data_IF_019488285094
#
_entry.id   IF_019488285094
#
_cell.length_a   1.000
_cell.length_b   1.000
_cell.length_c   1.000
_cell.angle_alpha   90.00
_cell.angle_beta   90.00
_cell.angle_gamma   90.00
#
_symmetry.space_group_name_H-M   'P 1'
#
loop_
_entity.id
_entity.type
_entity.pdbx_description
1 polymer ?
#
# COMPACT_ATOMS: atom_id res chain seq x y z
N UNK A 1 -10.60 17.38 -4.06
CA UNK A 1 -10.44 15.93 -4.10
C UNK A 1 -9.63 15.83 -3.12
N UNK A 2 -9.00 14.65 -1.97
CA UNK A 2 -8.42 14.41 -1.82
C UNK A 2 -7.98 13.12 -2.13
N UNK A 3 -6.53 12.90 -2.51
CA UNK A 3 -6.55 11.19 -2.44
C UNK A 3 -5.15 11.04 -1.18
N UNK A 4 -5.79 10.06 -0.62
CA UNK A 4 -5.41 9.67 1.32
C UNK A 4 -5.13 8.63 1.11
N UNK A 5 -3.62 8.23 1.63
CA UNK A 5 -3.66 6.77 2.22
C UNK A 5 -4.21 5.69 3.24
N UNK A 6 -3.88 4.91 2.69
CA UNK A 6 -4.75 3.68 3.37
C UNK A 6 -4.93 4.08 5.49
N UNK A 7 -4.25 4.86 5.67
CA UNK A 7 -3.69 5.54 7.26
C UNK A 7 -4.69 6.27 7.88
N UNK A 8 -5.24 7.05 6.68
CA UNK A 8 -6.47 7.89 6.75
C UNK A 8 -7.98 7.08 6.82
N UNK A 9 -8.04 5.98 6.61
CA UNK A 9 -9.09 5.02 6.63
C UNK A 9 -10.19 5.57 8.40
N UNK A 10 -10.83 5.46 8.56
CA UNK A 10 -12.06 5.77 10.01
C UNK A 10 -13.14 6.04 8.99
N UNK A 11 -14.39 5.15 9.59
CA UNK A 11 -15.49 5.79 9.80
C UNK A 11 -15.82 7.36 10.42
N UNK A 12 -15.33 7.64 11.28
CA UNK A 12 -15.24 9.48 11.51
C UNK A 12 -15.02 9.82 10.39
N UNK A 13 -13.78 9.64 9.95
CA UNK A 13 -12.58 10.54 9.42
C UNK A 13 -13.87 10.92 8.10
N UNK A 14 -14.34 9.64 7.37
CA UNK A 14 -15.45 9.64 6.00
C UNK A 14 -16.63 10.66 6.34
N UNK A 15 -16.88 10.23 7.49
CA UNK A 15 -18.47 11.27 7.96
C UNK A 15 -18.02 12.18 7.96
N UNK A 16 -16.81 12.78 8.35
CA UNK A 16 -16.35 14.17 8.48
C UNK A 16 -16.41 14.82 7.12
N UNK A 17 -15.71 13.85 6.30
CA UNK A 17 -14.80 14.75 5.31
C UNK A 17 -16.64 14.93 4.28
N UNK A 18 -17.28 13.56 4.29
CA UNK A 18 -18.95 13.80 3.71
C UNK A 18 -19.20 15.25 4.26
N UNK A 19 -19.75 15.51 5.32
CA UNK A 19 -20.28 16.79 5.99
C UNK A 19 -19.44 17.86 5.96
N UNK A 20 -18.26 17.89 5.28
CA UNK A 20 -17.58 18.83 4.64
C UNK A 20 -17.51 19.30 3.42
N UNK A 21 -18.13 18.18 2.61
CA UNK A 21 -18.13 17.92 0.76
C UNK A 21 -17.21 17.87 0.49
N UNK A 22 -16.34 17.44 1.81
CA UNK A 22 -14.82 16.73 0.77
C UNK A 22 -14.52 15.72 -0.32
N UNK A 23 -14.50 15.43 -1.48
CA UNK A 23 -14.43 14.58 -1.95
C UNK A 23 -12.61 14.25 -2.12
N UNK A 24 -13.41 12.63 -1.76
CA UNK A 24 -11.63 11.62 -1.42
C UNK A 24 -11.60 10.32 -2.04
N UNK A 25 -10.44 10.02 -2.52
CA UNK A 25 -9.94 8.58 -3.05
C UNK A 25 -9.02 8.13 -1.69
N UNK A 26 -9.28 6.72 -1.13
CA UNK A 26 -8.92 5.94 -0.66
C UNK A 26 -8.41 4.50 -0.54
N UNK A 27 -7.60 4.02 -0.22
CA UNK A 27 -7.17 2.39 0.16
C UNK A 27 -7.89 2.05 1.25
N UNK A 28 -9.02 1.19 1.20
CA UNK A 28 -9.65 0.35 2.18
C UNK A 28 -8.99 -0.47 2.60
N UNK A 29 -8.54 -0.58 4.01
CA UNK A 29 -8.01 -1.99 4.52
C UNK A 29 -8.62 -3.33 4.19
N UNK A 30 -8.06 -4.16 4.35
CA UNK A 30 -8.75 -5.50 3.84
C UNK A 30 -8.69 -6.54 5.12
N UNK A 31 -8.29 -5.23 6.38
CA UNK A 31 -8.59 -5.85 8.13
C UNK A 31 -9.75 -5.34 8.35
N UNK A 32 -10.97 -4.03 7.35
CA UNK A 32 -12.22 -3.85 7.93
C UNK A 32 -12.94 -4.58 7.45
N UNK A 33 -14.34 -4.60 7.90
CA UNK A 33 -15.61 -5.79 7.98
C UNK A 33 -15.67 -5.60 6.35
N UNK A 34 -15.90 -4.44 5.94
CA UNK A 34 -16.45 -3.96 4.43
C UNK A 34 -15.15 -4.64 3.42
N UNK A 35 -13.99 -4.28 3.97
CA UNK A 35 -12.97 -4.56 2.82
C UNK A 35 -12.82 -6.47 2.60
N UNK A 36 -13.88 -7.08 4.00
CA UNK A 36 -12.90 -8.16 3.78
C UNK A 36 -14.67 -8.76 3.10
N UNK A 37 -15.70 -7.94 3.20
CA UNK A 37 -17.15 -8.61 2.45
C UNK A 37 -16.51 -8.46 1.06
N UNK A 38 -16.00 -7.36 0.66
CA UNK A 38 -16.00 -7.46 -0.71
C UNK A 38 -14.70 -8.27 -1.13
N UNK A 39 -13.89 -8.54 -0.86
CA UNK A 39 -12.94 -9.65 -1.18
C UNK A 39 -13.69 -10.61 -1.46
N UNK A 40 -14.80 -11.02 0.01
CA UNK A 40 -15.10 -12.49 0.15
C UNK A 40 -16.28 -12.39 -1.29
N UNK A 41 -16.47 -11.72 -1.34
CA UNK A 41 -17.98 -11.28 -2.23
C UNK A 41 -17.32 -11.74 -3.74
N UNK A 42 -16.35 -11.19 -4.12
CA UNK A 42 -15.82 -10.73 -5.64
C UNK A 42 -14.66 -11.75 -5.90
N UNK A 43 -13.79 -12.56 -4.85
CA UNK A 43 -13.01 -13.68 -4.97
C UNK A 43 -13.55 -14.75 -6.23
N UNK A 44 -14.99 -14.79 -6.11
CA UNK A 44 -15.50 -16.31 -6.89
C UNK A 44 -15.82 -15.77 -8.24
N UNK A 45 -15.39 -14.20 -8.39
CA UNK A 45 -16.21 -13.89 -9.49
C UNK A 45 -15.29 -12.80 -10.42
N UNK A 46 -14.02 -13.00 -9.45
CA UNK A 46 -13.13 -11.56 -9.72
C UNK A 46 -12.40 -11.71 -11.57
N UNK A 47 -12.09 -13.04 -11.37
CA UNK A 47 -11.45 -13.60 -12.34
C UNK A 47 -12.43 -13.52 -13.99
N UNK A 48 -13.65 -13.82 -13.67
CA UNK A 48 -14.57 -13.61 -15.23
C UNK A 48 -13.97 -12.91 -16.12
N UNK A 49 -14.05 -13.05 -17.21
CA UNK A 49 -13.59 -12.51 -18.53
C UNK A 49 -14.48 -11.39 -18.44
N UNK A 50 -15.47 -11.00 -18.39
CA UNK A 50 -16.20 -9.89 -18.20
C UNK A 50 -15.91 -8.67 -17.92
N UNK A 51 -15.11 -8.92 -16.72
CA UNK A 51 -13.95 -7.90 -15.81
C UNK A 51 -13.24 -7.39 -16.10
N UNK A 52 -12.74 -7.97 -16.91
CA UNK A 52 -10.99 -7.71 -17.80
C UNK A 52 -11.09 -6.45 -18.47
N UNK A 53 -10.28 -5.74 -17.84
CA UNK A 53 -9.94 -4.23 -18.64
C UNK A 53 -8.21 -3.73 -18.54
N UNK A 54 -8.20 -2.90 -19.72
CA UNK A 54 -7.01 -2.74 -19.78
C UNK A 54 -6.41 -1.33 -19.08
N UNK A 55 -4.99 -1.35 -18.36
CA UNK A 55 -5.17 0.51 -18.02
C UNK A 55 -3.58 0.60 -17.94
N UNK A 56 -2.70 1.34 -18.74
CA UNK A 56 -1.02 1.16 -18.75
C UNK A 56 -0.56 0.06 -19.53
N UNK A 57 -1.31 -0.46 -20.06
CA UNK A 57 -0.32 -1.86 -20.45
C UNK A 57 -0.52 -2.94 -19.58
N UNK A 58 -1.23 -2.83 -18.78
CA UNK A 58 -1.72 -4.20 -17.99
C UNK A 58 -2.71 -4.24 -17.85
N UNK A 59 -3.11 -5.46 -17.19
CA UNK A 59 -4.66 -6.19 -17.13
C UNK A 59 -5.08 -5.96 -15.91
N UNK A 60 -6.07 -5.50 -15.48
CA UNK A 60 -6.67 -5.47 -14.37
C UNK A 60 -8.49 -6.23 -14.31
N UNK A 61 -8.58 -7.11 -13.44
CA UNK A 61 -9.94 -7.35 -13.04
C UNK A 61 -10.51 -6.30 -12.24
N UNK A 62 -11.75 -5.60 -12.73
CA UNK A 62 -12.44 -4.66 -11.99
C UNK A 62 -13.87 -4.82 -11.55
N UNK A 63 -14.00 -5.02 -10.59
CA UNK A 63 -15.39 -4.94 -9.70
C UNK A 63 -15.66 -3.46 -9.04
N UNK A 64 -16.90 -3.26 -9.34
CA UNK A 64 -17.22 -2.13 -8.94
C UNK A 64 -18.91 -2.07 -8.12
N UNK A 65 -18.68 -1.16 -6.95
CA UNK A 65 -20.08 -1.80 -5.99
C UNK A 65 -20.19 -0.09 -5.37
N UNK A 66 -21.34 0.03 -4.98
CA UNK A 66 -22.09 0.94 -3.56
C UNK A 66 -21.75 0.61 -2.34
N UNK A 67 -20.73 0.93 -1.27
CA UNK A 67 -20.81 0.80 -0.10
C UNK A 67 -21.42 1.71 1.12
N UNK A 68 -21.67 1.12 2.05
CA UNK A 68 -21.90 1.77 3.36
C UNK A 68 -20.87 1.37 4.30
N UNK A 69 -20.45 2.55 4.49
CA UNK A 69 -19.38 2.80 5.67
C UNK A 69 -20.47 3.95 6.67
N UNK A 70 -20.47 3.13 7.96
CA UNK A 70 -21.17 3.87 8.69
C UNK A 70 -22.96 4.15 8.00
N UNK A 71 -22.94 5.55 8.05
CA UNK A 71 -24.25 6.00 7.22
C UNK A 71 -23.61 6.73 6.03
N UNK A 72 -22.36 6.63 5.16
CA UNK A 72 -22.02 7.41 4.48
C UNK A 72 -22.14 6.15 3.09
N UNK A 73 -22.80 6.56 2.07
CA UNK A 73 -22.63 5.85 0.52
C UNK A 73 -21.26 6.52 0.02
N UNK A 74 -20.48 5.49 -0.14
CA UNK A 74 -19.57 5.48 -1.44
C UNK A 74 -19.35 4.77 -2.67
N UNK A 75 -18.31 4.77 -3.16
CA UNK A 75 -17.95 3.38 -4.71
C UNK A 75 -16.87 2.91 -4.08
N UNK A 76 -17.25 1.66 -4.04
CA UNK A 76 -15.61 0.62 -4.08
C UNK A 76 -15.20 -0.26 -5.39
N UNK A 77 -14.37 0.13 -5.40
CA UNK A 77 -13.80 -0.46 -6.75
C UNK A 77 -12.49 -2.03 -6.29
N UNK A 78 -12.86 -2.73 -6.70
CA UNK A 78 -11.77 -3.72 -6.34
C UNK A 78 -10.84 -4.25 -7.62
N UNK A 79 -9.84 -3.81 -7.27
CA UNK A 79 -9.24 -4.11 -8.41
C UNK A 79 -8.09 -5.32 -8.20
N UNK A 80 -7.81 -5.95 -9.35
CA UNK A 80 -6.83 -7.25 -9.49
C UNK A 80 -6.07 -7.23 -10.38
N UNK A 81 -4.41 -7.63 -10.14
CA UNK A 81 -3.68 -7.34 -11.07
C UNK A 81 -2.83 -8.97 -11.32
N UNK A 82 -3.04 -9.71 -11.96
CA UNK A 82 -2.57 -10.96 -12.45
C UNK A 82 -0.80 -11.09 -11.69
N UNK A 83 -0.31 -9.98 -12.68
CA UNK A 83 1.00 -9.93 -12.39
C UNK A 83 1.52 -9.29 -11.14
N UNK A 84 0.77 -8.55 -10.33
CA UNK A 84 0.94 -8.09 -9.15
C UNK A 84 0.77 -9.19 -7.88
N UNK A 85 0.12 -10.02 -8.42
CA UNK A 85 -0.47 -11.35 -7.43
C UNK A 85 1.29 -12.02 -7.38
N UNK A 86 1.42 -12.91 -8.43
CA UNK A 86 2.73 -13.34 -9.00
C UNK A 86 3.89 -12.86 -8.41
N UNK A 87 3.92 -11.96 -8.13
CA UNK A 87 5.13 -11.13 -7.52
C UNK A 87 4.54 -11.28 -5.99
N UNK A 88 4.03 -10.65 -5.55
CA UNK A 88 3.35 -10.55 -3.98
C UNK A 88 3.59 -12.11 -3.76
N UNK A 89 2.70 -13.11 -4.40
CA UNK A 89 2.63 -14.86 -3.87
C UNK A 89 4.47 -15.06 -3.98
N UNK A 90 5.52 -15.01 -4.83
CA UNK A 90 6.93 -15.57 -4.86
C UNK A 90 7.35 -14.83 -4.05
N UNK A 91 7.47 -13.48 -3.56
CA UNK A 91 7.94 -12.80 -2.82
C UNK A 91 7.82 -13.56 -0.96
N UNK A 92 6.11 -13.98 -0.71
CA UNK A 92 5.80 -14.29 0.11
C UNK A 92 6.47 -15.48 0.64
N UNK A 93 6.41 -16.35 -0.21
CA UNK A 93 6.98 -17.91 0.06
C UNK A 93 8.09 -17.72 -0.13
N UNK A 94 8.69 -17.32 -0.95
CA UNK A 94 10.31 -16.99 -1.04
C UNK A 94 10.90 -16.91 0.91
N UNK A 95 10.51 -15.54 0.68
CA UNK A 95 10.83 -15.56 2.69
C UNK A 95 10.53 -16.28 3.29
N UNK A 96 9.09 -17.07 3.52
CA UNK A 96 8.88 -17.59 4.24
C UNK A 96 9.30 -19.06 4.06
N UNK A 97 9.76 -19.72 2.96
CA UNK A 97 11.36 -20.83 3.12
C UNK A 97 12.21 -20.21 3.47
N UNK A 98 12.73 -19.51 3.26
CA UNK A 98 14.01 -18.63 4.38
C UNK A 98 13.95 -19.02 5.37
N UNK A 99 13.12 -18.17 5.79
CA UNK A 99 13.03 -18.45 7.85
C UNK A 99 12.91 -19.94 8.17
N UNK A 100 12.17 -20.69 7.39
CA UNK A 100 11.86 -21.89 7.85
C UNK A 100 13.42 -22.96 7.56
N UNK A 101 14.48 -22.49 6.33
CA UNK A 101 15.48 -23.18 6.13
C UNK A 101 16.48 -22.59 6.96
N UNK A 102 16.37 -21.05 7.48
CA UNK A 102 17.30 -20.62 8.70
C UNK A 102 16.61 -21.03 9.81
N UNK A 103 15.77 -21.55 10.34
CA UNK A 103 15.77 -22.61 11.75
C UNK A 103 15.09 -23.50 11.97
N UNK A 104 14.28 -24.33 10.95
CA UNK A 104 13.41 -25.54 11.32
C UNK A 104 14.52 -26.28 11.00
N UNK A 105 14.32 -27.29 12.13
CA UNK A 105 15.17 -28.29 12.80
C UNK A 105 16.84 -27.82 13.33
N UNK A 106 16.97 -26.92 13.70
CA UNK A 106 18.14 -25.94 13.85
C UNK A 106 18.20 -25.89 16.17
N UNK A 107 19.39 -25.73 16.25
CA UNK A 107 19.96 -25.76 17.63
C UNK A 107 20.19 -24.71 18.31
N UNK A 108 19.36 -23.41 18.84
CA UNK A 108 20.01 -21.98 18.93
C UNK A 108 19.89 -22.10 20.56
N UNK A 109 20.76 -21.05 21.35
CA UNK A 109 21.03 -20.66 22.55
C UNK A 109 19.58 -20.37 23.23
N UNK A 110 19.35 -19.40 22.70
CA UNK A 110 17.60 -18.90 22.89
C UNK A 110 16.61 -19.04 21.55
N UNK A 111 15.94 -20.20 21.61
CA UNK A 111 15.31 -20.42 20.43
C UNK A 111 14.24 -19.58 19.82
N UNK A 112 13.51 -19.09 21.34
CA UNK A 112 12.23 -18.40 20.93
C UNK A 112 12.83 -16.86 20.23
N UNK A 113 13.84 -16.18 20.99
CA UNK A 113 14.63 -15.18 20.50
C UNK A 113 14.57 -14.82 19.18
N UNK A 114 15.62 -16.24 18.81
CA UNK A 114 15.94 -16.22 17.51
C UNK A 114 14.90 -16.28 16.38
N UNK A 115 13.59 -17.22 16.93
CA UNK A 115 12.03 -17.55 15.87
C UNK A 115 11.95 -15.71 15.66
N UNK A 116 11.74 -15.24 16.73
CA UNK A 116 11.08 -13.65 16.53
C UNK A 116 12.18 -12.72 15.95
N UNK A 117 13.30 -13.04 16.16
CA UNK A 117 14.20 -12.03 15.18
C UNK A 117 14.28 -11.82 14.13
N UNK A 118 14.23 -13.36 13.71
CA UNK A 118 14.52 -13.76 11.86
C UNK A 118 12.85 -13.89 11.41
N UNK A 119 11.85 -14.08 12.31
CA UNK A 119 10.41 -14.20 11.60
C UNK A 119 10.02 -12.95 11.27
N UNK A 120 10.24 -12.08 12.57
CA UNK A 120 9.64 -10.34 12.76
C UNK A 120 8.02 -10.47 12.28
N UNK A 121 7.32 -9.87 10.86
CA UNK A 121 5.68 -10.22 10.60
C UNK A 121 5.57 -11.03 9.93
N UNK A 122 6.62 -11.93 10.11
CA UNK A 122 6.18 -13.59 9.79
C UNK A 122 5.53 -14.94 10.82
N UNK A 123 6.37 -14.00 12.07
CA UNK A 123 5.86 -15.09 13.17
C UNK A 123 4.03 -15.72 12.72
N UNK A 124 3.32 -14.44 12.88
CA UNK A 124 1.59 -15.13 12.29
C UNK A 124 1.31 -15.86 11.23
N UNK A 125 2.57 -16.26 10.68
CA UNK A 125 1.92 -17.42 9.21
C UNK A 125 2.82 -18.79 9.87
N UNK A 126 3.65 -18.97 10.71
CA UNK A 126 3.93 -19.80 11.50
C UNK A 126 4.01 -20.31 13.19
N UNK A 127 4.08 -21.66 13.12
CA UNK A 127 3.87 -21.66 14.48
C UNK A 127 5.48 -22.08 15.18
N UNK A 128 5.94 -21.75 16.02
CA UNK A 128 7.30 -22.16 16.73
C UNK A 128 6.92 -23.13 18.19
N UNK A 129 7.04 -24.53 17.78
CA UNK A 129 7.79 -25.27 18.29
C UNK A 129 9.15 -25.46 18.91
N UNK A 130 9.05 -25.62 20.29
CA UNK A 130 10.80 -25.35 20.80
C UNK A 130 10.98 -26.94 21.77
N UNK A 131 12.04 -27.71 20.99
CA UNK A 131 12.07 -29.04 22.21
C UNK A 131 13.43 -29.17 22.20
N UNK A 132 13.36 -28.64 23.37
CA UNK A 132 15.24 -28.39 24.44
C UNK A 132 15.71 -26.93 23.74
N UNK A 133 16.24 -27.19 22.97
CA UNK A 133 17.29 -26.17 22.10
C UNK A 133 16.61 -26.03 20.71
N UNK A 134 15.72 -26.63 20.06
CA UNK A 134 15.63 -27.34 18.80
C UNK A 134 14.47 -26.42 18.32
N UNK A 135 14.31 -26.16 17.41
CA UNK A 135 13.07 -25.30 16.78
C UNK A 135 12.29 -25.82 16.01
N UNK A 136 11.29 -26.35 15.64
CA UNK A 136 10.37 -27.21 14.99
C UNK A 136 9.24 -25.81 14.16
N UNK A 137 9.06 -25.86 13.25
CA UNK A 137 8.13 -24.55 12.47
C UNK A 137 7.18 -25.49 11.76
N UNK A 138 5.76 -24.99 12.09
CA UNK A 138 5.13 -25.27 11.42
C UNK A 138 4.17 -24.56 10.29
N UNK A 139 3.55 -24.58 9.31
CA UNK A 139 2.76 -23.82 8.57
C UNK A 139 1.13 -23.50 9.15
N UNK A 140 0.74 -22.27 9.52
CA UNK A 140 -0.42 -21.76 9.74
C UNK A 140 -1.08 -21.26 8.52
N UNK A 141 -1.59 -22.39 7.94
CA UNK A 141 -2.53 -22.57 6.43
C UNK A 141 -3.75 -21.63 6.42
N UNK A 142 -4.49 -21.30 7.44
CA UNK A 142 -5.44 -20.42 7.80
C UNK A 142 -5.02 -18.73 7.37
N UNK A 143 -4.25 -18.12 7.98
CA UNK A 143 -3.76 -17.08 8.11
C UNK A 143 -2.94 -17.12 6.70
N UNK A 144 -2.23 -18.43 6.08
CA UNK A 144 -1.21 -18.18 4.86
C UNK A 144 -2.49 -17.83 3.97
N UNK A 145 -3.86 -18.72 3.77
CA UNK A 145 -4.71 -18.73 2.62
C UNK A 145 -5.47 -17.12 2.95
N UNK A 146 -5.83 -17.18 3.97
CA UNK A 146 -6.20 -15.59 4.59
C UNK A 146 -4.98 -14.52 3.91
N UNK A 147 -3.55 -14.37 3.72
CA UNK A 147 -3.11 -13.46 3.49
C UNK A 147 -2.66 -13.16 2.06
N UNK A 148 -3.04 -15.39 1.13
CA UNK A 148 -2.99 -15.40 -0.28
C UNK A 148 -3.95 -14.22 -0.98
N UNK A 149 -4.93 -14.74 -0.03
CA UNK A 149 -6.59 -14.37 -1.01
C UNK A 149 -6.24 -12.80 -1.43
N UNK A 150 -5.52 -12.34 -0.87
CA UNK A 150 -5.23 -10.71 -0.85
C UNK A 150 -4.16 -9.49 -2.09
N UNK A 151 -3.47 -10.90 -2.05
CA UNK A 151 -2.28 -10.57 -3.19
C UNK A 151 -2.96 -10.25 -4.33
N UNK A 152 -1.95 -9.24 -5.11
CA UNK A 152 -2.72 -8.60 -6.36
C UNK A 152 -4.18 -8.06 -6.14
N UNK A 153 -4.29 -7.52 -5.41
CA UNK A 153 -5.92 -6.76 -4.97
C UNK A 153 -5.67 -5.51 -4.34
N UNK A 154 -6.17 -4.69 -4.77
CA UNK A 154 -6.47 -3.48 -4.30
C UNK A 154 -7.95 -3.26 -4.28
N UNK A 155 -8.73 -2.82 -3.09
CA UNK A 155 -9.93 -1.99 -2.96
C UNK A 155 -9.55 -0.36 -2.72
N UNK A 156 -10.29 0.67 -3.74
CA UNK A 156 -9.92 2.02 -3.75
C UNK A 156 -11.78 2.75 -3.43
N UNK A 157 -11.66 3.45 -2.52
CA UNK A 157 -12.97 4.17 -2.11
C UNK A 157 -12.92 5.15 -2.60
N UNK A 158 -14.21 5.95 -3.32
CA UNK A 158 -14.40 6.92 -4.03
C UNK A 158 -15.51 7.76 -3.18
N UNK A 159 -15.99 8.99 -2.55
CA UNK A 159 -17.30 9.63 -2.41
C UNK A 159 -17.78 10.26 -3.79
N UNK A 160 -17.52 9.99 -4.57
CA UNK A 160 -18.48 10.46 -5.69
C UNK A 160 -18.33 9.34 -6.93
N UNK A 161 -18.70 8.79 -7.72
CA UNK A 161 -19.05 7.48 -8.60
C UNK A 161 -18.22 8.24 -9.83
N UNK A 162 -17.46 7.55 -9.78
CA UNK A 162 -16.29 7.50 -11.28
C UNK A 162 -15.87 6.80 -11.86
N UNK A 163 -15.24 7.04 -12.85
CA UNK A 163 -14.89 5.71 -13.81
C UNK A 163 -13.30 5.12 -13.29
N UNK A 164 -13.60 3.73 -12.56
CA UNK A 164 -12.53 2.80 -12.60
C UNK A 164 -10.84 3.06 -12.60
N UNK A 165 -10.92 3.98 -13.86
CA UNK A 165 -9.63 3.68 -14.52
C UNK A 165 -8.75 5.57 -14.26
N UNK A 166 -9.93 6.29 -13.91
CA UNK A 166 -10.11 7.59 -13.46
C UNK A 166 -9.33 7.81 -12.08
N UNK A 167 -9.79 7.00 -10.91
CA UNK A 167 -9.60 6.67 -9.98
C UNK A 167 -8.27 5.99 -9.48
N UNK A 168 -7.97 4.98 -10.28
CA UNK A 168 -6.66 4.27 -10.50
C UNK A 168 -5.48 5.41 -10.91
N UNK A 169 -5.82 5.81 -11.73
CA UNK A 169 -5.20 6.98 -12.26
C UNK A 169 -4.82 8.29 -11.19
N UNK A 170 -5.63 8.74 -10.63
CA UNK A 170 -5.36 9.65 -9.50
C UNK A 170 -4.86 8.76 -8.39
N UNK A 171 -5.60 7.98 -8.12
CA UNK A 171 -4.62 6.76 -6.81
C UNK A 171 -2.93 6.55 -6.89
N UNK A 172 -2.45 6.77 -8.16
CA UNK A 172 -1.32 5.90 -8.70
C UNK A 172 -0.37 7.38 -8.45
N UNK A 173 -0.76 8.58 -9.14
CA UNK A 173 -0.39 10.07 -8.94
C UNK A 173 0.39 10.38 -7.35
N UNK A 174 -0.25 10.02 -6.27
CA UNK A 174 0.43 10.25 -5.10
C UNK A 174 1.54 9.30 -5.41
N UNK A 175 1.37 7.88 -5.68
CA UNK A 175 3.22 7.22 -5.45
C UNK A 175 4.07 8.41 -6.27
N UNK A 176 3.98 9.05 -7.41
CA UNK A 176 4.49 9.72 -7.65
C UNK A 176 5.19 11.47 -6.58
N UNK A 177 4.30 11.74 -6.03
CA UNK A 177 4.50 12.54 -4.87
C UNK A 177 5.39 11.85 -3.57
N UNK A 178 4.96 10.43 -3.18
CA UNK A 178 5.81 9.38 -2.33
C UNK A 178 7.31 9.69 -3.13
N UNK A 179 7.51 9.62 -3.99
CA UNK A 179 8.78 9.04 -4.59
C UNK A 179 9.81 10.62 -4.66
N UNK A 180 8.66 11.76 -4.95
CA UNK A 180 9.12 13.01 -4.73
C UNK A 180 9.84 13.08 -3.32
N UNK A 181 8.79 12.95 -2.40
CA UNK A 181 9.51 13.07 -1.37
C UNK A 181 10.56 12.55 -0.23
N UNK A 182 11.09 11.06 -0.91
CA UNK A 182 11.48 10.75 -1.00
C UNK A 182 13.30 10.50 -1.13
N UNK A 183 13.12 11.24 -2.81
CA UNK A 183 14.08 12.22 -3.46
C UNK A 183 14.40 13.18 -2.33
N UNK A 184 13.17 14.12 -2.14
CA UNK A 184 14.15 15.21 -1.49
C UNK A 184 14.91 14.34 0.35
N UNK A 185 14.26 13.34 0.75
CA UNK A 185 14.91 12.83 1.72
C UNK A 185 16.38 12.55 1.98
N UNK A 186 16.09 12.49 0.28
CA UNK A 186 17.51 11.26 -0.07
C UNK A 186 18.91 12.79 -0.65
N UNK A 187 18.28 13.14 -1.17
CA UNK A 187 18.83 14.50 -1.74
C UNK A 187 19.54 15.85 -1.09
N UNK A 188 18.77 16.41 -0.20
CA UNK A 188 18.58 17.52 0.91
C UNK A 188 19.35 17.00 2.17
N UNK A 189 19.44 15.71 2.29
CA UNK A 189 20.34 15.06 3.43
C UNK A 189 19.18 15.40 4.51
N UNK A 190 18.02 15.76 4.59
CA UNK A 190 16.70 16.60 5.29
C UNK A 190 16.60 15.60 6.89
N UNK A 191 17.32 14.44 6.58
CA UNK A 191 17.35 13.25 7.95
C UNK A 191 18.75 12.85 8.66
N UNK A 192 18.87 13.03 9.55
CA UNK A 192 17.60 13.07 11.16
C UNK A 192 17.74 14.60 10.80
N UNK A 193 16.68 15.51 11.11
CA UNK A 193 16.18 16.70 11.50
C UNK A 193 16.79 16.61 12.80
N UNK A 194 17.91 17.44 13.11
CA UNK A 194 18.82 17.83 14.13
C UNK A 194 18.00 19.63 14.71
N UNK A 195 16.75 19.35 15.04
CA UNK A 195 15.87 20.35 15.17
C UNK A 195 15.17 20.56 16.71
N UNK A 196 15.44 21.21 17.80
CA UNK A 196 14.73 20.70 19.10
C UNK A 196 13.90 21.74 19.46
N UNK A 197 13.25 22.69 18.85
CA UNK A 197 12.38 23.37 19.26
C UNK A 197 11.05 23.33 17.82
N UNK A 198 9.94 23.17 18.65
CA UNK A 198 8.56 22.35 17.64
C UNK A 198 8.55 23.23 16.71
N UNK A 199 8.61 24.84 16.88
CA UNK A 199 8.65 25.98 15.90
C UNK A 199 9.21 26.13 14.62
N UNK A 200 10.32 25.84 15.20
CA UNK A 200 11.66 25.82 14.23
C UNK A 200 11.38 24.22 13.27
N UNK A 201 10.85 23.26 13.84
CA UNK A 201 10.40 22.09 12.84
C UNK A 201 9.28 22.18 11.81
N UNK A 202 8.28 23.22 12.74
CA UNK A 202 7.12 23.18 11.81
C UNK A 202 7.34 24.36 10.43
N UNK A 203 8.30 25.16 10.73
CA UNK A 203 8.90 26.12 10.22
C UNK A 203 9.62 25.69 8.67
N UNK A 204 10.52 24.71 9.21
CA UNK A 204 11.34 23.44 8.64
C UNK A 204 10.55 22.78 7.37
N UNK A 205 9.34 22.08 7.89
CA UNK A 205 8.49 21.36 7.30
C UNK A 205 7.97 21.92 6.52
N UNK A 206 7.39 23.51 6.68
CA UNK A 206 6.76 23.82 5.77
C UNK A 206 7.66 24.50 4.38
N UNK A 207 8.63 24.60 4.67
CA UNK A 207 9.75 25.38 3.84
C UNK A 207 10.02 23.75 2.68
N UNK A 208 9.93 22.85 3.51
CA UNK A 208 9.59 21.66 2.36
C UNK A 208 8.92 21.43 1.74
N UNK A 209 7.37 21.41 2.14
CA UNK A 209 6.68 21.69 1.39
C UNK A 209 6.57 22.64 0.53
N UNK A 210 6.66 23.76 0.47
CA UNK A 210 6.88 24.71 -0.75
C UNK A 210 8.23 24.32 -1.68
N UNK A 211 9.14 23.95 -1.29
CA UNK A 211 10.13 23.10 -2.25
C UNK A 211 9.11 22.19 -2.89
N UNK A 212 8.69 21.35 -2.07
CA UNK A 212 8.09 20.16 -3.17
C UNK A 212 7.11 20.53 -4.05
N UNK A 213 6.53 21.41 -3.70
CA UNK A 213 5.40 22.11 -5.07
C UNK A 213 6.23 22.90 -6.04
N UNK A 214 6.96 23.48 -5.62
CA UNK A 214 8.02 24.50 -6.82
C UNK A 214 8.68 23.37 -7.73
N UNK A 215 9.08 22.05 -7.06
CA UNK A 215 10.00 21.48 -7.87
C UNK A 215 8.82 20.11 -8.59
N UNK A 216 7.60 20.28 -7.96
CA UNK A 216 6.65 19.27 -9.19
C UNK A 216 5.93 20.35 -10.12
N UNK A 217 6.17 21.45 -9.87
CA UNK A 217 5.55 22.66 -10.92
C UNK A 217 6.81 22.69 -12.46
N UNK A 218 7.88 22.45 -11.61
CA UNK A 218 8.99 22.40 -12.55
C UNK A 218 9.72 21.03 -13.13
N UNK A 219 9.13 20.29 -12.42
CA UNK A 219 9.16 18.58 -13.68
C UNK A 219 8.06 18.73 -14.63
N UNK A 220 6.91 19.43 -13.87
CA UNK A 220 5.99 19.35 -14.92
C UNK A 220 5.83 20.01 -15.87
N UNK A 221 6.27 21.23 -16.37
CA UNK A 221 6.92 22.04 -17.04
C UNK A 221 8.18 20.98 -18.02
N UNK A 222 8.99 21.11 -16.99
CA UNK A 222 10.71 20.03 -17.68
C UNK A 222 9.65 18.93 -18.72
N UNK A 223 8.96 18.80 -18.17
CA UNK A 223 8.46 17.07 -19.29
C UNK A 223 7.34 17.82 -20.32
N UNK A 224 6.77 18.44 -20.22
CA UNK A 224 5.66 19.31 -21.18
C UNK A 224 6.43 19.97 -22.18
N UNK A 225 7.77 20.33 -21.77
CA UNK A 225 8.87 20.72 -22.71
C UNK A 225 9.83 19.92 -23.61
N UNK A 226 9.45 18.83 -23.19
CA UNK A 226 10.60 17.99 -23.79
C UNK A 226 12.10 17.30 -23.46
N UNK A 227 12.08 18.30 -22.06
CA UNK A 227 13.45 18.25 -21.49
C UNK A 227 14.18 17.57 -20.71
N UNK A 228 13.22 16.40 -20.22
CA UNK A 228 13.37 15.54 -19.33
C UNK A 228 13.81 13.98 -20.12
N UNK A 229 13.87 13.79 -21.42
CA UNK A 229 14.63 12.90 -21.82
C UNK A 229 15.88 13.23 -22.59
N UNK A 230 16.42 14.56 -22.13
CA UNK A 230 17.96 15.09 -22.97
C UNK A 230 18.49 15.26 -21.78
N UNK A 231 17.89 15.85 -20.30
CA UNK A 231 18.59 16.62 -19.51
C UNK A 231 18.45 16.07 -17.97
N UNK A 232 19.24 15.55 -17.23
CA UNK A 232 18.80 15.58 -15.79
C UNK A 232 17.91 16.53 -15.02
N UNK A 233 17.89 16.38 -13.92
CA UNK A 233 17.01 17.39 -12.97
C UNK A 233 18.41 18.51 -12.67
N UNK A 234 19.14 18.24 -12.49
CA UNK A 234 20.24 19.05 -11.69
C UNK A 234 20.48 19.88 -12.85
N UNK A 235 20.42 19.96 -14.33
CA UNK A 235 21.02 20.04 -15.34
C UNK A 235 19.69 21.24 -16.28
N UNK A 236 18.64 21.37 -15.50
CA UNK A 236 17.81 22.27 -15.67
C UNK A 236 17.48 23.16 -14.39
#
# INVERSE_FOLDING_TARGET
LFILDRGFYSESNIKEMTAENIDFILPLPFSVNIGKGLISETNKDIENPANAKRFGGDIFYVLESEVLIGEVNAYGYVLFNKKREGSETNSFFNRLIDIESALNGKEFKNPIGEFKRTAGNFERYLECIVEGKTIHLRRRINAISQASNRFGKTILLSATKRRWDEVLSLYRERDEVEKKFDDLKNELEAMPLRVQKIETLQGLLFIFFISLILRAILLRKARDAELLDKKSIEEI
#
